data_IF_534026985321
#
_entry.id   IF_534026985321
#
_cell.length_a   1.000
_cell.length_b   1.000
_cell.length_c   1.000
_cell.angle_alpha   90.00
_cell.angle_beta   90.00
_cell.angle_gamma   90.00
#
_symmetry.space_group_name_H-M   'P 1'
#
loop_
_entity.id
_entity.type
_entity.pdbx_description
1 polymer ?
#
# COMPACT_ATOMS: atom_id res chain seq x y z
N UNK A 1 11.76 -1.68 8.41
CA UNK A 1 10.14 -0.73 7.50
C UNK A 1 9.75 -1.79 6.38
N UNK A 2 8.86 -1.78 6.36
CA UNK A 2 7.80 -2.37 5.38
C UNK A 2 6.79 -1.59 4.21
N UNK A 3 7.31 -1.40 3.08
CA UNK A 3 6.59 -0.67 2.17
C UNK A 3 6.06 -1.62 1.07
N UNK A 4 5.02 -1.05 0.38
CA UNK A 4 4.06 -1.71 -0.65
C UNK A 4 5.09 -1.65 -2.05
N UNK A 5 5.19 -2.90 -2.49
CA UNK A 5 5.89 -2.60 -4.24
C UNK A 5 4.30 -2.23 -5.15
N UNK A 6 4.72 -0.57 -5.71
CA UNK A 6 3.33 -0.08 -6.54
C UNK A 6 2.82 -1.76 -7.38
N UNK A 7 4.20 -2.17 -8.34
CA UNK A 7 4.07 -2.51 -9.50
C UNK A 7 3.59 -4.06 -9.16
N UNK A 8 3.95 -4.70 -7.81
CA UNK A 8 3.92 -6.03 -7.30
C UNK A 8 2.85 -6.49 -6.48
N UNK A 9 2.21 -5.25 -5.89
CA UNK A 9 1.72 -5.01 -4.55
C UNK A 9 1.79 -6.00 -3.53
N UNK A 10 3.74 -6.45 -2.97
CA UNK A 10 4.06 -7.34 -2.31
C UNK A 10 4.73 -6.23 -1.45
N UNK A 11 4.59 -6.85 -0.20
CA UNK A 11 5.45 -6.40 0.86
C UNK A 11 6.95 -6.78 0.80
N UNK A 12 7.65 -5.26 1.01
CA UNK A 12 9.21 -5.36 0.81
C UNK A 12 9.52 -4.80 2.17
N UNK A 13 10.65 -5.58 2.49
CA UNK A 13 11.23 -5.26 3.77
C UNK A 13 12.49 -4.67 3.48
N UNK A 14 12.52 -3.51 4.04
CA UNK A 14 14.14 -2.48 4.28
C UNK A 14 14.22 -2.65 5.76
N UNK A 15 15.73 -2.81 5.89
CA UNK A 15 16.56 -2.46 6.95
C UNK A 15 17.76 -1.53 6.90
N UNK A 16 18.08 -1.00 8.31
CA UNK A 16 19.55 -0.06 8.26
C UNK A 16 19.44 0.93 6.61
N UNK A 17 20.53 0.53 5.88
CA UNK A 17 20.76 1.82 4.94
C UNK A 17 20.20 1.14 3.80
N UNK A 18 19.42 0.57 4.08
CA UNK A 18 18.53 0.03 2.42
C UNK A 18 17.14 0.70 2.49
N UNK A 19 16.96 1.62 3.19
CA UNK A 19 15.48 2.22 3.58
C UNK A 19 15.67 3.67 2.58
N UNK A 20 14.72 3.40 1.10
CA UNK A 20 14.86 4.61 0.51
C UNK A 20 14.68 6.04 0.80
N UNK A 21 15.04 6.69 0.37
CA UNK A 21 14.35 8.55 0.68
C UNK A 21 12.97 7.91 0.01
N UNK A 22 11.97 8.41 0.52
CA UNK A 22 10.38 8.81 0.39
C UNK A 22 9.45 9.46 0.99
N UNK A 23 8.74 10.38 0.57
CA UNK A 23 7.57 11.19 1.60
C UNK A 23 6.55 10.24 1.69
N UNK A 24 6.13 10.34 2.87
CA UNK A 24 4.79 9.57 3.52
C UNK A 24 3.79 10.53 3.22
N UNK A 25 2.58 11.03 2.48
CA UNK A 25 1.38 11.41 2.42
C UNK A 25 0.77 10.32 3.27
N UNK A 26 0.63 11.51 4.69
CA UNK A 26 -0.30 11.14 5.66
C UNK A 26 -1.78 11.16 5.32
N UNK A 27 -2.60 9.94 5.08
CA UNK A 27 -4.29 10.31 5.34
C UNK A 27 -4.59 10.12 6.61
N UNK A 28 -5.72 10.71 7.80
CA UNK A 28 -6.23 10.31 8.36
C UNK A 28 -7.04 9.05 8.84
N UNK A 29 -6.56 8.27 9.75
CA UNK A 29 -6.63 7.01 10.15
C UNK A 29 -8.40 6.78 10.08
N UNK A 30 -9.10 5.78 9.59
CA UNK A 30 -9.98 5.08 9.65
C UNK A 30 -10.35 3.96 9.48
N UNK A 31 -11.96 3.33 10.63
CA UNK A 31 -12.14 1.84 10.74
C UNK A 31 -12.23 0.84 10.12
N UNK A 32 -11.44 1.28 8.76
CA UNK A 32 -11.77 0.10 7.68
C UNK A 32 -10.35 0.22 7.02
N UNK A 33 -9.22 0.42 7.50
CA UNK A 33 -7.84 0.12 6.94
C UNK A 33 -7.46 -1.35 6.93
N UNK A 34 -6.63 -1.45 5.79
CA UNK A 34 -5.70 -2.61 5.47
C UNK A 34 -4.80 -2.84 6.73
N UNK A 35 -4.99 -4.57 7.24
CA UNK A 35 -3.74 -4.48 8.35
C UNK A 35 -2.69 -5.41 7.32
N UNK A 36 -2.05 -5.46 8.01
CA UNK A 36 -0.32 -6.00 7.59
C UNK A 36 -0.94 -7.65 6.96
N UNK A 37 -1.78 -8.70 8.20
CA UNK A 37 -1.98 -9.88 7.68
C UNK A 37 -3.19 -9.75 6.63
N UNK A 38 -3.91 -8.89 6.49
CA UNK A 38 -5.38 -8.76 4.74
C UNK A 38 -4.61 -8.40 3.85
N UNK A 39 -3.25 -7.93 3.81
CA UNK A 39 -2.79 -7.12 2.89
C UNK A 39 -2.14 -8.71 1.91
N UNK A 40 -0.77 -9.60 3.24
CA UNK A 40 -0.31 -10.05 2.60
C UNK A 40 -0.97 -11.51 2.15
N UNK A 41 -2.28 -12.14 2.90
CA UNK A 41 -2.57 -13.31 1.96
C UNK A 41 -3.96 -12.12 0.78
N UNK A 42 -3.49 -13.17 -0.23
CA UNK A 42 -3.98 -13.34 -1.43
C UNK A 42 -5.46 -13.42 -1.91
N UNK A 43 -5.82 -14.48 -0.86
CA UNK A 43 -7.72 -14.13 -1.10
C UNK A 43 -7.66 -13.37 -0.04
N UNK A 44 -7.57 -12.41 0.60
CA UNK A 44 -7.69 -11.89 1.90
C UNK A 44 -8.18 -10.25 0.66
N UNK A 45 -6.88 -10.03 0.02
CA UNK A 45 -6.64 -8.70 -0.64
C UNK A 45 -7.79 -9.00 -1.54
N UNK A 46 -8.04 -9.68 -2.57
CA UNK A 46 -9.02 -10.19 -3.17
C UNK A 46 -10.65 -9.84 -2.82
N UNK A 47 -10.84 -10.50 -1.74
CA UNK A 47 -11.79 -10.38 -1.52
C UNK A 47 -12.69 -8.76 -0.44
N UNK A 48 -11.50 -8.39 -0.53
CA UNK A 48 -12.04 -6.89 0.64
C UNK A 48 -11.09 -5.79 -0.21
N UNK A 49 -11.03 -5.70 -1.46
CA UNK A 49 -10.51 -4.88 -2.61
C UNK A 49 -11.34 -3.93 -2.73
N UNK A 50 -12.97 -3.81 -2.12
CA UNK A 50 -13.65 -2.91 -1.99
C UNK A 50 -13.98 -2.32 -0.93
N UNK A 51 -12.99 -2.73 0.68
CA UNK A 51 -12.90 -1.98 1.42
C UNK A 51 -12.10 -0.71 1.15
N UNK A 52 -12.28 0.40 2.62
CA UNK A 52 -12.10 1.83 2.01
C UNK A 52 -10.67 1.75 2.40
N UNK A 53 -9.94 1.08 3.12
CA UNK A 53 -8.45 0.77 3.07
C UNK A 53 -7.79 0.14 1.81
N UNK A 54 -7.93 -1.07 1.69
CA UNK A 54 -7.63 -0.80 0.00
C UNK A 54 -8.05 -0.42 -1.01
N UNK A 55 -9.40 0.15 -0.73
CA UNK A 55 -9.69 0.82 -2.42
C UNK A 55 -8.79 2.04 -2.38
N UNK A 56 -8.57 2.91 -1.30
CA UNK A 56 -7.27 4.02 -1.15
C UNK A 56 -6.33 3.68 -2.14
N UNK A 57 -5.61 1.92 -1.67
CA UNK A 57 -4.17 1.84 -2.26
C UNK A 57 -4.46 1.93 -3.76
N UNK A 58 -5.31 1.24 -4.09
CA UNK A 58 -5.52 0.65 -5.40
C UNK A 58 -6.07 2.03 -6.45
N UNK A 59 -6.51 2.66 -5.61
CA UNK A 59 -6.94 3.78 -6.18
C UNK A 59 -5.82 4.95 -6.39
N UNK A 60 -4.85 5.12 -5.84
CA UNK A 60 -3.86 5.70 -6.06
C UNK A 60 -2.93 5.14 -7.18
N UNK A 61 -2.53 4.14 -7.74
CA UNK A 61 -1.87 3.64 -8.28
C UNK A 61 -2.89 3.23 -9.90
N UNK A 62 -3.93 3.34 -9.80
CA UNK A 62 -4.72 3.91 -11.08
C UNK A 62 -4.75 5.33 -11.35
N UNK A 63 -4.72 6.30 -10.34
CA UNK A 63 -4.70 7.46 -10.52
C UNK A 63 -3.10 7.61 -11.13
N UNK A 64 -1.91 7.01 -10.83
CA UNK A 64 -0.57 6.98 -11.22
C UNK A 64 0.09 8.52 -10.59
N UNK A 65 1.42 7.65 -10.06
CA UNK A 65 2.06 8.78 -9.77
C UNK A 65 2.26 10.54 -9.94
N UNK A 66 1.80 11.46 -9.57
CA UNK A 66 2.12 13.04 -9.96
C UNK A 66 3.48 13.38 -10.01
N UNK A 67 3.80 13.06 -11.62
CA UNK A 67 5.37 13.79 -12.19
C UNK A 67 6.03 12.37 -12.50
N UNK A 68 5.14 10.85 -12.80
CA UNK A 68 6.02 9.52 -13.74
C UNK A 68 6.03 10.14 -14.80
N UNK A 69 6.29 11.31 -16.10
CA UNK A 69 5.72 11.28 -17.31
C UNK A 69 6.76 11.73 -18.12
#
# INVERSE_FOLDING_TARGET
>A
MRLINVHTLDIQYFSGTSIPQYAILSHTWGAKEATFQKWTNKWTRLTHKHSSGFHKVLAFLQAGPPGWS
#
